data_IF_349640989411
#
_entry.id   IF_349640989411
#
_cell.length_a   1.000
_cell.length_b   1.000
_cell.length_c   1.000
_cell.angle_alpha   90.00
_cell.angle_beta   90.00
_cell.angle_gamma   90.00
#
_symmetry.space_group_name_H-M   'P 1'
#
loop_
_entity.id
_entity.type
_entity.pdbx_description
1 polymer ?
#
# COMPACT_ATOMS: atom_id res chain seq x y z
N UNK A 1 -32.24 25.80 8.29
CA UNK A 1 -31.46 25.71 7.21
C UNK A 1 -30.13 24.67 7.50
N UNK A 2 -30.35 23.63 8.10
CA UNK A 2 -29.33 22.87 8.74
C UNK A 2 -29.47 21.50 8.26
N UNK A 3 -30.50 21.45 6.75
CA UNK A 3 -30.60 19.57 6.40
C UNK A 3 -29.94 19.46 5.17
N UNK A 4 -28.99 20.90 4.89
CA UNK A 4 -28.00 20.39 3.29
C UNK A 4 -26.49 19.92 3.80
N UNK A 5 -26.44 20.69 4.85
CA UNK A 5 -24.79 20.10 4.94
C UNK A 5 -24.39 19.13 5.68
N UNK A 6 -25.49 18.50 6.24
CA UNK A 6 -25.37 17.36 6.89
C UNK A 6 -25.60 15.80 5.76
N UNK A 7 -26.50 15.97 4.53
CA UNK A 7 -26.17 15.25 3.95
C UNK A 7 -24.85 15.51 2.86
N UNK A 8 -24.44 16.55 2.51
CA UNK A 8 -23.15 16.57 2.15
C UNK A 8 -21.50 15.99 3.05
N UNK A 9 -22.23 16.26 4.04
CA UNK A 9 -21.19 15.56 4.73
C UNK A 9 -20.86 13.96 4.86
N UNK A 10 -22.15 13.53 4.98
CA UNK A 10 -22.41 11.77 4.96
C UNK A 10 -21.82 11.46 3.68
N UNK A 11 -22.14 12.48 2.69
CA UNK A 11 -21.59 11.52 1.28
C UNK A 11 -19.82 11.69 0.98
N UNK A 12 -19.68 12.54 1.65
CA UNK A 12 -17.83 12.82 2.11
C UNK A 12 -17.44 12.08 2.57
N UNK A 13 -17.76 11.58 4.49
CA UNK A 13 -17.71 10.33 5.04
C UNK A 13 -17.74 9.18 4.06
N UNK A 14 -18.70 8.62 3.45
CA UNK A 14 -18.98 7.79 2.78
C UNK A 14 -17.61 7.36 1.73
N UNK A 15 -17.32 8.57 0.57
CA UNK A 15 -16.16 8.17 -0.08
C UNK A 15 -14.84 8.34 0.46
N UNK A 16 -14.58 8.87 1.61
CA UNK A 16 -13.58 8.79 2.57
C UNK A 16 -12.88 8.19 3.37
N UNK A 17 -13.98 6.77 3.45
CA UNK A 17 -14.78 5.61 3.93
C UNK A 17 -13.77 4.79 2.93
N UNK A 18 -14.56 4.83 1.43
CA UNK A 18 -13.81 4.07 0.21
C UNK A 18 -12.15 3.96 0.18
N UNK A 19 -12.21 5.18 -0.17
CA UNK A 19 -11.04 5.81 -0.23
C UNK A 19 -9.96 5.40 0.14
N UNK A 20 -10.10 5.26 2.00
CA UNK A 20 -9.19 4.75 2.43
C UNK A 20 -9.12 3.36 2.61
N UNK A 21 -10.17 2.26 2.75
CA UNK A 21 -9.93 1.10 2.12
C UNK A 21 -9.45 1.04 0.64
N UNK A 22 -9.57 1.68 0.19
CA UNK A 22 -8.93 1.60 -1.58
C UNK A 22 -7.16 1.70 -1.07
N UNK A 23 -7.16 2.77 -0.58
CA UNK A 23 -5.58 3.16 -0.63
C UNK A 23 -4.67 2.15 1.09
N UNK A 24 -5.78 1.49 1.55
CA UNK A 24 -4.83 0.26 2.14
C UNK A 24 -4.38 -0.72 1.68
N UNK A 25 -5.51 -1.21 0.64
CA UNK A 25 -5.29 -2.53 -0.18
C UNK A 25 -3.92 -1.91 -1.12
N UNK A 26 -4.02 -0.87 -1.85
CA UNK A 26 -2.97 -0.82 -2.55
C UNK A 26 -1.89 -0.21 -2.30
N UNK A 27 -1.53 0.20 -0.80
CA UNK A 27 -0.58 -0.05 0.19
C UNK A 27 0.39 -1.34 0.22
N UNK A 28 -1.10 -2.44 0.25
CA UNK A 28 -0.14 -3.78 0.67
C UNK A 28 0.53 -4.70 -0.73
N UNK A 29 0.05 -4.21 -2.18
CA UNK A 29 0.55 -4.29 -2.84
C UNK A 29 1.57 -3.62 -3.56
N UNK A 30 2.23 -3.13 -2.88
CA UNK A 30 3.39 -1.93 -2.93
C UNK A 30 4.05 -2.40 -2.96
N UNK A 31 5.32 -2.55 -3.64
CA UNK A 31 6.82 -3.66 -3.23
C UNK A 31 8.00 -2.73 -3.16
N UNK A 32 8.99 -3.09 -2.76
CA UNK A 32 10.35 -2.35 -2.44
C UNK A 32 11.57 -3.39 -2.63
N UNK A 33 12.11 -3.09 -3.50
CA UNK A 33 13.49 -4.07 -3.70
C UNK A 33 14.81 -3.63 -3.13
N UNK A 34 15.04 -3.90 -1.77
CA UNK A 34 16.74 -4.11 -1.07
C UNK A 34 17.72 -5.08 -2.52
N UNK A 35 18.99 -4.42 -2.24
CA UNK A 35 19.68 -5.03 -2.68
C UNK A 35 21.47 -5.10 -1.63
N UNK A 36 21.77 -6.35 -1.49
CA UNK A 36 23.37 -6.12 -0.78
C UNK A 36 24.21 -6.88 -1.87
N UNK A 37 25.44 -6.77 -0.83
CA UNK A 37 26.64 -7.79 -1.45
C UNK A 37 26.85 -7.01 -2.97
N UNK A 38 27.12 -5.89 -3.27
CA UNK A 38 27.27 -5.49 -4.56
C UNK A 38 26.15 -5.86 -5.79
N UNK A 39 24.66 -6.18 -5.20
CA UNK A 39 23.72 -6.63 -5.97
C UNK A 39 23.71 -8.35 -6.03
N UNK A 40 24.55 -8.94 -5.30
CA UNK A 40 24.30 -10.67 -5.54
C UNK A 40 23.18 -10.98 -4.20
N UNK A 41 22.68 -10.11 -3.63
CA UNK A 41 21.63 -10.50 -2.90
C UNK A 41 20.44 -9.57 -3.02
N UNK A 42 19.19 -10.11 -3.68
CA UNK A 42 18.06 -9.15 -4.27
C UNK A 42 16.91 -9.34 -3.05
N UNK A 43 16.44 -8.50 -2.53
CA UNK A 43 14.97 -9.19 -1.72
C UNK A 43 14.02 -8.58 -2.32
N UNK A 44 12.71 -8.63 -2.46
CA UNK A 44 11.57 -7.72 -2.91
C UNK A 44 10.68 -8.24 -1.43
N UNK A 45 10.20 -6.97 -0.80
CA UNK A 45 8.91 -7.02 -0.03
C UNK A 45 8.33 -6.43 -0.49
N UNK A 46 6.68 -6.85 0.19
CA UNK A 46 5.70 -5.74 -0.01
C UNK A 46 5.51 -5.18 1.38
N UNK A 47 4.50 -4.40 0.96
CA UNK A 47 3.69 -2.51 2.33
C UNK A 47 2.95 -3.71 3.80
N UNK A 48 2.83 -5.13 3.26
CA UNK A 48 2.92 -5.91 4.69
C UNK A 48 3.95 -6.46 5.24
N UNK A 49 5.08 -5.79 4.70
CA UNK A 49 6.35 -6.33 5.36
C UNK A 49 6.51 -8.32 5.16
N UNK A 50 6.07 -8.87 3.62
CA UNK A 50 6.24 -10.01 3.61
C UNK A 50 7.17 -10.19 2.47
N UNK A 51 8.15 -11.05 2.65
CA UNK A 51 9.17 -11.37 1.20
C UNK A 51 8.08 -12.07 0.28
N UNK A 52 8.42 -11.34 -0.85
CA UNK A 52 7.69 -11.85 -2.29
C UNK A 52 8.75 -12.35 -2.92
N UNK A 53 9.94 -12.15 -2.93
CA UNK A 53 10.99 -12.41 -3.81
C UNK A 53 12.39 -12.92 -3.38
N UNK A 54 13.32 -13.48 -3.73
CA UNK A 54 14.58 -13.27 -2.90
C UNK A 54 15.43 -14.19 -4.22
N UNK A 55 16.36 -13.58 -4.77
CA UNK A 55 17.35 -13.69 -5.51
C UNK A 55 18.47 -13.31 -5.22
N UNK A 56 19.38 -14.84 -5.04
CA UNK A 56 21.04 -14.97 -4.69
C UNK A 56 21.60 -15.51 -5.94
N UNK A 57 22.51 -14.87 -5.95
CA UNK A 57 23.61 -15.25 -7.53
C UNK A 57 24.86 -15.98 -6.26
N UNK A 58 25.26 -16.88 -6.90
CA UNK A 58 25.68 -18.44 -6.71
C UNK A 58 27.28 -18.18 -6.60
N UNK A 59 27.37 -17.23 -7.78
CA UNK A 59 28.91 -16.76 -7.60
C UNK A 59 29.26 -18.23 -8.85
#
# INVERSE_FOLDING_TARGET
MFKGGMASMMQKAQKMQEDMQKAQAEIKNLTATGKAAGGAVQVTINGEHQATNLQIDEG
#
